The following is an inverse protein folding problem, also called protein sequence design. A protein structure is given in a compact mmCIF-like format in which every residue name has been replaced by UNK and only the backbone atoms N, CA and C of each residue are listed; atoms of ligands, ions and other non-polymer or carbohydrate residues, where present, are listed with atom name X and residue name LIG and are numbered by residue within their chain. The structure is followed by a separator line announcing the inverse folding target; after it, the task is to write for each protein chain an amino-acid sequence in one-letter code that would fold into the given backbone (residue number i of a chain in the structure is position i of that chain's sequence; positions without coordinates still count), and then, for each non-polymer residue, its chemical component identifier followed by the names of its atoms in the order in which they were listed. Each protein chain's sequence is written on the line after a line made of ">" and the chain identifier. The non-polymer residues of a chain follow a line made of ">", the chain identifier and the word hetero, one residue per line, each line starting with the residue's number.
data_IF_164773284246
#
_entry.id   IF_164773284246
#
_cell.length_a   1.000
_cell.length_b   1.000
_cell.length_c   1.000
_cell.angle_alpha   90.00
_cell.angle_beta   90.00
_cell.angle_gamma   90.00
#
_symmetry.space_group_name_H-M   'P 1'
#
loop_
_entity.id
_entity.type
_entity.pdbx_description
1 polymer ?
#
# COMPACT_ATOMS: atom_id res chain seq x y z
N UNK A 1 -11.00 -13.38 21.85
CA UNK A 1 -10.92 -13.73 20.29
C UNK A 1 -12.82 -14.20 19.49
N UNK A 2 -13.45 -15.33 20.28
CA UNK A 2 -14.84 -15.77 20.19
C UNK A 2 -15.98 -14.63 19.99
N UNK A 3 -15.78 -13.86 20.93
CA UNK A 3 -16.56 -13.33 21.49
C UNK A 3 -16.82 -11.99 20.38
N UNK A 4 -15.44 -11.83 19.78
CA UNK A 4 -15.31 -10.57 19.05
C UNK A 4 -16.41 -10.65 17.74
N UNK A 5 -16.98 -9.09 17.26
CA UNK A 5 -17.40 -9.41 16.15
C UNK A 5 -17.73 -10.36 14.88
N UNK A 6 -15.96 -10.61 14.77
CA UNK A 6 -15.70 -11.16 13.54
C UNK A 6 -15.79 -12.76 13.78
N UNK A 7 -15.82 -13.23 14.85
CA UNK A 7 -16.26 -14.73 15.12
C UNK A 7 -14.66 -15.51 15.15
N UNK A 8 -13.32 -14.40 15.71
CA UNK A 8 -12.28 -15.40 15.67
C UNK A 8 -11.14 -14.03 15.97
N UNK A 9 -9.61 -14.68 15.90
CA UNK A 9 -8.56 -13.60 15.60
C UNK A 9 -8.96 -13.28 14.49
N UNK A 10 -8.45 -11.40 14.18
CA UNK A 10 -7.92 -11.10 12.93
C UNK A 10 -6.33 -10.45 12.90
N UNK A 11 -6.11 -10.51 12.33
CA UNK A 11 -4.55 -9.82 11.44
C UNK A 11 -4.98 -8.36 12.29
N UNK A 12 -3.71 -7.68 12.59
CA UNK A 12 -3.80 -6.12 13.27
C UNK A 12 -3.52 -5.42 11.92
N UNK A 13 -4.50 -4.09 11.73
CA UNK A 13 -4.19 -3.42 10.54
C UNK A 13 -2.77 -3.01 10.23
N UNK A 14 -2.26 -2.68 11.09
CA UNK A 14 -1.31 -2.64 10.68
C UNK A 14 0.44 -3.71 9.98
N UNK A 15 -0.13 -4.80 10.42
CA UNK A 15 0.83 -5.81 9.88
C UNK A 15 0.37 -6.26 8.81
N UNK A 16 -0.71 -5.73 8.26
CA UNK A 16 -1.79 -5.92 6.56
C UNK A 16 -0.59 -4.76 6.15
N UNK A 17 -1.19 -3.94 6.37
CA UNK A 17 -0.09 -2.98 5.89
C UNK A 17 1.33 -3.20 5.65
N UNK A 18 2.20 -3.19 6.72
CA UNK A 18 3.62 -3.95 6.36
C UNK A 18 3.54 -5.16 5.29
N UNK A 19 2.51 -5.91 5.28
CA UNK A 19 2.76 -7.03 4.11
C UNK A 19 2.57 -6.61 2.84
N UNK A 20 1.31 -5.17 2.49
CA UNK A 20 1.13 -4.52 1.46
C UNK A 20 2.15 -3.69 1.31
N UNK A 21 3.29 -3.31 1.95
CA UNK A 21 4.64 -2.48 1.41
C UNK A 21 5.39 -3.56 0.93
N UNK A 22 5.44 -4.72 1.38
CA UNK A 22 6.64 -5.69 0.57
C UNK A 22 6.03 -6.47 -0.96
N UNK A 23 4.66 -6.15 -0.69
CA UNK A 23 4.26 -6.55 -1.88
C UNK A 23 4.35 -5.95 -2.90
N UNK A 24 3.80 -4.20 -2.38
CA UNK A 24 4.05 -3.28 -3.46
C UNK A 24 5.32 -2.88 -3.84
N UNK A 25 6.54 -3.40 -3.03
CA UNK A 25 8.25 -3.35 -3.71
C UNK A 25 7.92 -4.47 -4.53
N UNK A 26 7.40 -5.64 -4.76
CA UNK A 26 7.78 -6.69 -5.13
C UNK A 26 6.98 -6.53 -7.19
N UNK A 27 6.36 -5.38 -6.74
CA UNK A 27 5.85 -4.58 -8.59
C UNK A 27 7.36 -3.94 -8.86
N UNK A 28 8.17 -4.05 -8.66
CA UNK A 28 9.15 -3.48 -9.28
C UNK A 28 9.04 -1.55 -9.34
N UNK A 29 8.50 -0.84 -9.64
CA UNK A 29 8.60 0.82 -9.52
C UNK A 29 8.39 1.16 -8.21
N UNK A 30 9.23 0.36 -6.79
CA UNK A 30 9.84 1.20 -5.90
C UNK A 30 10.96 0.93 -6.10
N UNK A 31 11.69 -0.37 -6.45
CA UNK A 31 12.44 -0.71 -6.44
C UNK A 31 14.10 0.15 -7.04
N UNK A 32 14.71 0.63 -5.94
CA UNK A 32 15.94 1.95 -7.00
C UNK A 32 15.35 3.03 -7.23
N UNK A 33 13.64 3.18 -7.43
CA UNK A 33 13.32 4.85 -7.59
C UNK A 33 13.03 5.07 -6.77
N UNK A 34 12.90 4.59 -5.27
CA UNK A 34 12.10 5.71 -4.25
C UNK A 34 12.85 6.31 -3.86
N UNK A 35 13.00 7.86 -4.02
CA UNK A 35 14.21 8.25 -2.91
C UNK A 35 13.64 8.47 -1.49
N UNK A 36 12.19 8.67 -0.80
CA UNK A 36 11.90 8.39 0.26
C UNK A 36 9.98 8.39 0.39
N UNK A 37 9.49 7.85 1.23
CA UNK A 37 8.28 7.92 1.93
C UNK A 37 7.73 8.84 2.93
N UNK A 38 6.67 9.57 2.02
CA UNK A 38 6.37 10.97 2.51
C UNK A 38 5.20 10.65 3.48
N UNK A 39 4.34 9.85 3.32
CA UNK A 39 3.56 9.83 3.94
C UNK A 39 2.34 8.87 3.48
N UNK A 40 1.11 8.39 3.84
CA UNK A 40 0.00 8.00 3.70
C UNK A 40 -1.20 8.03 3.90
N UNK A 41 -2.26 8.69 3.53
CA UNK A 41 -3.76 8.46 4.38
C UNK A 41 -4.12 6.61 4.42
N UNK A 42 -4.30 6.09 5.09
CA UNK A 42 -4.90 4.62 5.27
C UNK A 42 -6.32 4.21 6.18
N UNK A 43 -6.98 3.42 5.06
CA UNK A 43 -8.24 2.85 5.91
C UNK A 43 -8.52 1.29 5.94
N UNK A 44 -9.18 0.95 7.29
CA UNK A 44 -9.12 -0.15 7.45
C UNK A 44 -10.63 -0.75 6.68
N UNK A 45 -10.97 -1.28 6.11
CA UNK A 45 -12.04 -1.34 5.20
C UNK A 45 -12.86 -2.83 5.78
N UNK A 46 -12.18 -3.66 6.19
CA UNK A 46 -12.74 -5.24 6.37
C UNK A 46 -11.50 -5.94 7.34
N UNK A 47 -11.96 -6.75 7.86
CA UNK A 47 -10.94 -7.87 8.84
C UNK A 47 -10.01 -8.84 7.69
N UNK A 48 -8.93 -9.50 8.20
CA UNK A 48 -8.26 -9.98 7.54
C UNK A 48 -8.21 -11.41 8.54
N UNK A 49 -8.59 -12.59 8.17
CA UNK A 49 -8.46 -13.79 8.73
C UNK A 49 -7.52 -14.69 8.75
N UNK A 50 -6.99 -15.43 9.59
CA UNK A 50 -6.25 -16.28 9.33
C UNK A 50 -6.40 -17.18 8.20
N UNK A 51 -5.52 -17.78 7.39
CA UNK A 51 -5.45 -18.19 6.05
C UNK A 51 -6.38 -17.22 4.80
N UNK A 52 -6.56 -16.20 5.24
CA UNK A 52 -6.91 -15.39 3.94
C UNK A 52 -5.30 -15.34 2.86
N UNK A 53 -5.83 -15.06 2.05
CA UNK A 53 -4.61 -14.72 0.67
C UNK A 53 -4.85 -13.10 0.69
N UNK A 54 -4.18 -12.31 0.25
CA UNK A 54 -4.03 -10.79 0.42
C UNK A 54 -3.00 -10.56 -0.80
N UNK A 55 -3.45 -9.47 -2.11
CA UNK A 55 -2.67 -9.12 -2.65
C UNK A 55 -3.22 -7.49 -3.28
N UNK A 56 -2.36 -7.03 -3.48
CA UNK A 56 -2.00 -5.47 -3.48
C UNK A 56 -2.86 -5.37 -5.13
N UNK A 57 -2.93 -4.05 -5.47
CA UNK A 57 -3.44 -3.28 -6.43
C UNK A 57 -3.31 -1.72 -6.06
N UNK A 58 -2.27 -1.41 -7.32
CA UNK A 58 -1.28 0.08 -6.96
C UNK A 58 -2.20 0.95 -8.45
N UNK A 59 -2.23 2.10 -8.80
CA UNK A 59 -2.58 3.17 -9.59
C UNK A 59 -2.03 4.50 -9.31
N UNK A 60 -1.66 5.18 -10.36
CA UNK A 60 -0.89 6.09 -10.05
C UNK A 60 -2.42 7.33 -9.99
N UNK A 61 -2.10 8.39 -8.73
CA UNK A 61 -3.91 9.20 -8.63
C UNK A 61 -2.90 10.28 -8.84
N UNK A 62 -1.77 10.79 -8.69
CA UNK A 62 -1.26 12.20 -8.74
C UNK A 62 0.24 12.05 -9.27
N UNK A 63 0.69 13.28 -10.42
CA UNK A 63 2.55 13.29 -10.41
C UNK A 63 2.74 14.57 -10.01
N UNK A 64 3.81 15.02 -9.46
CA UNK A 64 4.31 16.43 -9.11
C UNK A 64 5.63 16.35 -9.27
N UNK A 65 5.99 17.22 -10.25
CA UNK A 65 7.99 17.12 -10.18
C UNK A 65 8.42 18.02 -9.37
N UNK A 66 9.65 17.04 -8.95
CA UNK A 66 10.54 18.58 -7.81
C UNK A 66 11.85 18.40 -8.21
N UNK A 67 12.27 19.19 -9.52
CA UNK A 67 13.65 18.09 -9.87
C UNK A 67 14.75 18.80 -9.19
N UNK A 68 14.35 19.86 -7.98
CA UNK A 68 15.37 20.40 -6.75
C UNK A 68 15.44 19.42 -6.19
N UNK A 69 14.79 18.29 -5.94
CA UNK A 69 15.05 16.52 -5.25
C UNK A 69 15.72 15.76 -6.14
N UNK A 70 15.89 15.98 -7.02
CA UNK A 70 16.21 15.00 -8.23
C UNK A 70 15.25 13.90 -9.03
N UNK A 71 13.72 14.41 -8.51
CA UNK A 71 13.18 13.23 -8.85
C UNK A 71 11.04 13.99 -8.56
N UNK A 72 10.70 13.69 -8.12
CA UNK A 72 8.96 13.99 -8.24
C UNK A 72 8.16 13.17 -7.16
N UNK A 73 7.26 13.60 -6.79
CA UNK A 73 6.24 13.36 -5.66
C UNK A 73 5.37 12.91 -6.48
N UNK A 74 5.04 11.22 -6.11
CA UNK A 74 4.22 10.44 -6.61
C UNK A 74 2.66 10.36 -5.89
N UNK A 75 1.81 10.23 -5.53
CA UNK A 75 0.84 9.67 -4.87
C UNK A 75 0.22 8.57 -5.75
N UNK A 76 0.54 7.28 -4.86
CA UNK A 76 -0.16 5.84 -5.40
C UNK A 76 -1.37 5.88 -4.41
N UNK A 77 -2.46 5.44 -5.23
CA UNK A 77 -3.53 5.12 -5.08
C UNK A 77 -3.95 3.23 -4.79
N UNK A 78 -4.01 2.95 -3.34
CA UNK A 78 -3.75 1.16 -3.04
C UNK A 78 -4.69 1.12 -2.82
N UNK A 79 -5.02 -0.41 -2.70
CA UNK A 79 -6.14 -1.01 -2.37
C UNK A 79 -5.34 -2.70 -1.79
N UNK A 80 -5.57 -3.07 -0.83
CA UNK A 80 -5.62 -4.52 -0.69
C UNK A 80 -6.81 -5.62 -0.33
N UNK A 81 -6.43 -6.65 -1.23
CA UNK A 81 -8.00 -7.16 -1.67
C UNK A 81 -7.74 -8.71 -0.82
N UNK A 82 -8.23 -9.47 -0.98
CA UNK A 82 -8.48 -10.85 -0.30
C UNK A 82 -8.63 -11.35 -1.35
N UNK A 83 -8.83 -13.03 -1.30
CA UNK A 83 -9.17 -13.94 -2.09
C UNK A 83 -10.21 -14.07 -2.61
N UNK A 84 -11.52 -13.40 -2.08
CA UNK A 84 -12.82 -13.16 -3.00
C UNK A 84 -13.05 -11.97 -3.33
N UNK A 85 -11.78 -10.84 -4.04
CA UNK A 85 -11.90 -9.71 -4.17
C UNK A 85 -12.35 -8.40 -3.28
N UNK A 86 -12.28 -8.72 -2.40
CA UNK A 86 -12.86 -7.87 -0.68
C UNK A 86 -12.11 -7.00 -0.68
N UNK A 87 -12.02 -5.44 -0.70
CA UNK A 87 -10.83 -4.38 -0.48
C UNK A 87 -11.11 -4.55 0.98
N UNK A 88 -10.02 -5.11 1.59
CA UNK A 88 -10.07 -5.27 3.31
C UNK A 88 -9.11 -4.15 3.68
N UNK A 89 -8.31 -3.26 2.94
CA UNK A 89 -8.13 -1.80 3.06
C UNK A 89 -7.19 -0.94 2.38
N UNK A 90 -7.53 0.12 2.00
CA UNK A 90 -7.06 1.17 1.01
C UNK A 90 -6.94 2.47 1.62
N UNK A 91 -5.95 2.99 0.65
CA UNK A 91 -5.58 4.54 1.27
C UNK A 91 -4.44 5.10 -0.26
N UNK A 92 -3.83 6.00 0.60
CA UNK A 92 -2.80 6.57 -0.75
C UNK A 92 -1.70 6.18 -0.18
N UNK A 93 -0.63 6.39 -0.99
CA UNK A 93 0.83 6.46 -0.10
C UNK A 93 1.62 7.62 -1.36
N UNK A 94 2.21 8.42 -0.44
CA UNK A 94 2.76 9.67 -1.23
C UNK A 94 4.69 9.54 -1.21
N UNK A 95 5.02 9.47 -2.42
CA UNK A 95 6.17 9.13 -2.30
C UNK A 95 6.94 9.73 -3.63
N UNK A 96 8.80 10.17 -3.18
CA UNK A 96 9.23 10.85 -3.39
C UNK A 96 10.36 9.90 -4.47
N UNK A 97 10.03 9.84 -5.89
CA UNK A 97 10.49 9.09 -6.80
C UNK A 97 11.87 9.78 -7.94
N UNK A 98 12.64 9.17 -8.12
CA UNK A 98 13.75 9.93 -8.86
C UNK A 98 13.18 9.69 -9.74
N UNK A 99 13.52 10.80 -10.89
CA UNK A 99 13.72 11.40 -11.95
C UNK A 99 14.29 9.70 -12.43
N UNK A 100 13.87 9.46 -13.72
CA UNK A 100 14.65 8.88 -15.40
C UNK A 100 15.70 9.77 -15.53
N UNK A 101 16.60 9.14 -15.52
CA UNK A 101 18.20 9.43 -16.35
C UNK A 101 17.83 9.82 -17.67
N UNK A 102 18.08 10.47 -18.52
CA UNK A 102 18.22 11.00 -20.18
C UNK A 102 19.10 9.99 -20.73
#
# INVERSE_FOLDING_TARGET
>A
AGESPYGGRIAHGLLVLSVASGLAERLGFMTGTVLGFMGLTWEFRAAVQIGDTIHVTASVEELKPMPRLGGGYVTFKLQVLNQANKVVQRGTWKLLIKSQEE
#
